data_IF_034371419993
#
_entry.id   IF_034371419993
#
_cell.length_a   1.000
_cell.length_b   1.000
_cell.length_c   1.000
_cell.angle_alpha   90.00
_cell.angle_beta   90.00
_cell.angle_gamma   90.00
#
_symmetry.space_group_name_H-M   'P 1'
#
loop_
_entity.id
_entity.type
_entity.pdbx_description
1 polymer ?
#
# COMPACT_ATOMS: atom_id res chain seq x y z
N UNK A 1 -14.39 -0.14 -67.21
CA UNK A 1 -13.28 0.44 -67.33
C UNK A 1 -14.21 1.69 -67.69
N UNK A 2 -13.23 2.45 -66.54
CA UNK A 2 -14.16 4.34 -67.40
C UNK A 2 -13.03 5.14 -66.24
N UNK A 3 -11.50 5.75 -67.09
CA UNK A 3 -10.56 6.57 -66.39
C UNK A 3 -11.48 8.02 -66.04
N UNK A 4 -11.46 8.87 -64.70
CA UNK A 4 -12.28 9.80 -64.28
C UNK A 4 -10.42 9.98 -63.76
N UNK A 5 -9.53 11.43 -64.27
CA UNK A 5 -8.81 11.98 -63.46
C UNK A 5 -9.37 13.56 -62.68
N UNK A 6 -8.80 13.92 -61.84
CA UNK A 6 -8.91 15.47 -61.34
C UNK A 6 -7.83 15.52 -60.41
N UNK A 7 -7.67 16.78 -61.24
CA UNK A 7 -6.05 17.02 -60.46
C UNK A 7 -5.95 18.54 -59.46
N UNK A 8 -5.67 18.78 -58.21
CA UNK A 8 -5.47 19.89 -58.29
C UNK A 8 -6.07 20.56 -57.10
N UNK A 9 -5.52 21.15 -55.17
CA UNK A 9 -5.29 21.95 -55.43
C UNK A 9 -4.46 21.52 -54.15
N UNK A 10 -2.91 22.60 -54.04
CA UNK A 10 -2.10 22.85 -53.43
C UNK A 10 -2.27 23.72 -52.40
N UNK A 11 -2.74 24.01 -51.44
CA UNK A 11 -2.34 25.11 -50.67
C UNK A 11 -1.60 25.38 -49.38
N UNK A 12 -0.33 26.42 -49.45
CA UNK A 12 0.45 26.82 -48.43
C UNK A 12 -0.01 27.04 -47.97
N UNK A 13 -0.36 26.97 -46.61
CA UNK A 13 -0.27 28.57 -45.55
C UNK A 13 0.90 27.84 -44.50
N UNK A 14 2.29 28.37 -44.61
CA UNK A 14 3.15 28.49 -43.87
C UNK A 14 2.70 29.91 -42.90
N UNK A 15 2.34 30.08 -41.87
CA UNK A 15 2.30 31.49 -40.96
C UNK A 15 2.76 31.46 -39.91
N UNK A 16 4.34 31.72 -39.80
CA UNK A 16 5.23 32.09 -38.62
C UNK A 16 4.32 33.54 -38.19
N UNK A 17 3.93 33.44 -37.13
CA UNK A 17 3.54 34.78 -36.00
C UNK A 17 4.49 34.29 -35.05
N UNK A 18 5.46 35.10 -34.59
CA UNK A 18 5.97 35.32 -33.34
C UNK A 18 5.86 36.68 -33.09
N UNK A 19 5.10 37.07 -31.85
CA UNK A 19 5.83 38.03 -30.92
C UNK A 19 4.49 38.05 -29.70
N UNK A 20 5.31 37.59 -28.65
CA UNK A 20 4.56 38.75 -27.49
C UNK A 20 3.32 39.01 -26.71
N UNK A 21 2.93 38.28 -25.99
CA UNK A 21 1.91 39.06 -24.87
C UNK A 21 2.77 38.28 -23.23
N UNK A 22 3.00 38.94 -22.59
CA UNK A 22 3.56 39.24 -21.13
C UNK A 22 2.58 38.45 -20.38
N UNK A 23 3.31 38.09 -19.32
CA UNK A 23 2.49 37.67 -17.50
C UNK A 23 1.26 37.84 -17.38
N UNK A 24 0.16 36.65 -17.03
CA UNK A 24 -0.36 36.74 -16.26
C UNK A 24 -0.33 35.11 -15.61
N UNK A 25 -0.39 35.43 -14.44
CA UNK A 25 -0.52 34.55 -13.33
C UNK A 25 -2.20 33.47 -13.71
N UNK A 26 -2.12 32.34 -13.88
CA UNK A 26 -3.27 31.45 -13.54
C UNK A 26 -2.42 29.99 -13.64
N UNK A 27 -2.51 29.47 -11.98
CA UNK A 27 -2.62 28.13 -11.71
C UNK A 27 -2.56 27.05 -13.16
N UNK A 28 -1.18 26.31 -12.57
CA UNK A 28 -0.91 24.98 -13.07
C UNK A 28 -1.71 24.04 -12.34
N UNK A 29 -2.99 23.80 -13.55
CA UNK A 29 -3.34 22.63 -13.31
C UNK A 29 -2.82 21.15 -12.85
N UNK A 30 -2.36 21.52 -11.51
CA UNK A 30 -2.33 19.88 -11.41
C UNK A 30 -2.49 18.84 -12.27
N UNK A 31 -1.82 17.91 -12.88
CA UNK A 31 -1.85 16.41 -13.45
C UNK A 31 -2.34 15.86 -12.27
N UNK A 32 -4.15 15.37 -12.03
CA UNK A 32 -4.80 14.54 -11.58
C UNK A 32 -4.57 13.43 -12.15
N UNK A 33 -3.31 12.80 -11.65
CA UNK A 33 -3.35 11.38 -11.44
C UNK A 33 -4.01 10.87 -10.86
N UNK A 34 -5.54 10.95 -10.81
CA UNK A 34 -6.18 9.99 -9.92
C UNK A 34 -5.82 8.44 -9.51
N UNK A 35 -5.03 8.34 -8.63
CA UNK A 35 -4.75 7.31 -7.77
C UNK A 35 -6.13 7.36 -7.04
N UNK A 36 -7.29 7.42 -7.45
CA UNK A 36 -9.06 7.08 -6.72
C UNK A 36 -8.66 5.70 -5.78
N UNK A 37 -7.85 5.66 -4.53
CA UNK A 37 -7.58 5.26 -3.59
C UNK A 37 -9.40 5.51 -2.84
N UNK A 38 -10.41 4.28 -2.88
CA UNK A 38 -11.39 4.46 -2.44
C UNK A 38 -11.45 4.42 -0.82
N UNK A 39 -11.70 5.25 0.01
CA UNK A 39 -11.44 5.10 0.99
C UNK A 39 -12.42 4.40 1.69
N UNK A 40 -12.25 3.15 2.58
CA UNK A 40 -13.11 2.17 2.56
C UNK A 40 -13.92 2.57 4.03
N UNK A 41 -14.76 2.55 3.59
CA UNK A 41 -16.14 2.83 4.62
C UNK A 41 -15.97 1.81 5.56
N UNK A 42 -15.09 1.97 6.54
CA UNK A 42 -15.43 0.63 8.22
C UNK A 42 -13.85 1.22 9.04
N UNK A 43 -14.00 2.41 8.76
CA UNK A 43 -12.34 3.03 9.21
C UNK A 43 -12.83 3.23 10.72
N UNK A 44 -11.53 3.15 11.83
CA UNK A 44 -11.63 3.90 13.14
C UNK A 44 -11.74 4.53 13.30
N UNK A 45 -12.03 5.07 14.43
CA UNK A 45 -12.57 6.48 14.73
C UNK A 45 -10.67 7.42 14.69
N UNK A 46 -11.06 8.40 13.98
CA UNK A 46 -10.22 9.67 13.55
C UNK A 46 -9.17 9.29 14.83
N UNK A 47 -9.23 10.06 16.24
CA UNK A 47 -8.62 9.92 17.20
C UNK A 47 -7.84 8.75 17.52
N UNK A 48 -7.75 7.77 16.97
CA UNK A 48 -6.75 6.29 17.24
C UNK A 48 -5.75 6.19 16.14
N UNK A 49 -6.08 6.63 15.40
CA UNK A 49 -4.94 6.80 13.66
C UNK A 49 -3.61 6.96 14.16
N UNK A 50 -2.82 6.62 14.07
CA UNK A 50 -1.21 7.35 14.11
C UNK A 50 -0.63 7.40 12.60
N UNK A 51 -0.19 8.28 12.67
CA UNK A 51 0.96 8.44 11.12
C UNK A 51 2.06 7.40 11.15
N UNK A 52 2.43 6.91 10.11
CA UNK A 52 3.05 5.61 10.28
C UNK A 52 4.10 5.99 9.02
N UNK A 53 3.93 6.45 8.38
CA UNK A 53 4.74 6.77 6.94
C UNK A 53 4.08 7.57 5.59
N UNK A 54 4.63 8.21 5.06
CA UNK A 54 4.06 8.58 3.53
C UNK A 54 4.88 7.60 2.51
N UNK A 55 3.75 8.20 1.17
CA UNK A 55 3.98 7.94 -0.18
C UNK A 55 3.88 8.87 -0.88
N UNK A 56 5.02 9.36 -2.10
CA UNK A 56 5.23 10.10 -2.88
C UNK A 56 4.54 9.91 -3.93
N UNK A 57 4.45 10.76 -4.99
CA UNK A 57 4.10 10.89 -6.57
C UNK A 57 4.19 9.71 -7.23
N UNK A 58 5.53 9.16 -7.33
CA UNK A 58 6.00 7.99 -7.98
C UNK A 58 5.87 6.95 -7.19
N UNK A 59 5.06 6.83 -5.86
CA UNK A 59 5.15 5.77 -5.31
C UNK A 59 6.41 5.21 -4.04
N UNK A 60 6.81 5.97 -4.05
CA UNK A 60 8.30 5.53 -2.98
C UNK A 60 7.82 5.99 -1.76
N UNK A 61 7.88 4.58 -1.04
CA UNK A 61 7.47 4.31 0.76
C UNK A 61 8.27 5.54 1.31
N UNK A 62 8.25 5.77 2.42
CA UNK A 62 9.07 6.00 3.61
C UNK A 62 8.35 6.03 4.97
N UNK A 63 8.99 5.68 5.67
CA UNK A 63 8.09 5.41 7.03
C UNK A 63 8.83 6.75 7.83
N UNK A 64 8.35 7.03 8.67
CA UNK A 64 8.12 8.78 9.35
C UNK A 64 8.13 8.59 10.58
N UNK A 65 7.23 7.38 11.54
CA UNK A 65 7.51 7.04 12.48
C UNK A 65 8.82 6.89 13.30
N UNK A 66 8.55 6.89 14.34
CA UNK A 66 10.03 6.25 15.01
C UNK A 66 10.18 5.02 15.17
N UNK A 67 11.48 4.02 14.47
CA UNK A 67 11.15 2.84 14.14
C UNK A 67 11.37 1.93 15.46
N UNK A 68 12.09 2.32 16.11
CA UNK A 68 12.31 1.36 17.48
C UNK A 68 10.92 1.53 18.49
N UNK A 69 10.34 3.12 18.74
CA UNK A 69 8.64 2.27 18.91
C UNK A 69 8.21 1.23 17.96
N UNK A 70 8.49 1.56 16.84
CA UNK A 70 7.15 0.68 16.14
C UNK A 70 7.83 -0.85 16.41
N UNK A 71 9.16 -1.26 16.19
CA UNK A 71 10.09 -2.54 16.81
C UNK A 71 9.42 -2.85 18.13
N UNK A 72 9.39 -2.16 19.09
CA UNK A 72 8.65 -2.36 20.79
C UNK A 72 7.22 -2.68 20.42
N UNK A 73 6.41 -2.18 19.53
CA UNK A 73 5.20 -2.65 19.37
C UNK A 73 4.91 -3.92 19.18
N UNK A 74 5.48 -4.43 17.88
CA UNK A 74 5.68 -5.69 16.91
C UNK A 74 6.38 -6.26 17.92
N UNK A 75 6.99 -6.19 18.83
CA UNK A 75 7.95 -7.47 19.95
C UNK A 75 6.93 -7.51 20.94
N UNK A 76 6.58 -6.70 21.81
CA UNK A 76 5.08 -6.90 22.26
C UNK A 76 4.09 -7.74 22.17
N UNK A 77 3.78 -7.88 20.58
CA UNK A 77 2.64 -8.44 20.60
C UNK A 77 2.86 -9.60 20.13
N UNK A 78 4.40 -10.05 20.02
CA UNK A 78 4.74 -11.20 19.09
C UNK A 78 5.03 -11.91 20.65
N UNK A 79 5.22 -11.63 21.87
CA UNK A 79 5.38 -12.00 23.11
C UNK A 79 3.73 -12.42 23.63
N UNK A 80 3.06 -11.80 22.91
CA UNK A 80 1.73 -11.78 23.73
C UNK A 80 1.35 -12.85 22.97
N UNK A 81 1.52 -13.24 22.05
CA UNK A 81 0.93 -14.56 21.30
C UNK A 81 2.08 -15.65 21.23
N UNK A 82 2.86 -15.65 22.07
CA UNK A 82 3.90 -16.65 22.66
C UNK A 82 4.80 -17.18 21.97
N UNK A 83 5.81 -16.17 20.87
CA UNK A 83 6.74 -15.53 20.04
C UNK A 83 7.76 -15.18 20.87
N UNK A 84 8.82 -15.69 21.17
CA UNK A 84 9.92 -15.05 21.69
C UNK A 84 11.03 -14.78 20.30
N UNK A 85 10.95 -13.52 19.64
CA UNK A 85 11.96 -13.24 18.95
C UNK A 85 11.82 -11.69 18.68
N UNK A 86 12.52 -11.44 18.26
CA UNK A 86 13.36 -9.81 18.41
C UNK A 86 12.92 -9.60 16.15
N UNK A 87 12.71 -8.02 16.84
CA UNK A 87 12.29 -7.58 15.46
C UNK A 87 13.49 -6.68 14.74
N UNK A 88 14.11 -7.62 13.74
CA UNK A 88 15.40 -6.97 13.45
C UNK A 88 14.88 -5.99 11.96
N UNK A 89 13.89 -5.79 11.45
CA UNK A 89 13.62 -5.01 10.30
C UNK A 89 11.80 -5.00 10.52
N UNK A 90 11.96 -3.29 10.22
CA UNK A 90 10.53 -2.64 9.31
C UNK A 90 10.42 -2.10 8.42
N UNK A 91 9.48 -2.38 7.57
CA UNK A 91 8.90 -1.49 6.45
C UNK A 91 7.95 -1.81 5.99
N UNK A 92 7.59 -1.04 4.69
CA UNK A 92 6.21 -0.19 4.49
C UNK A 92 6.53 -1.09 3.07
N UNK A 93 5.47 -1.83 3.05
CA UNK A 93 4.94 -2.61 1.32
C UNK A 93 3.81 -2.33 1.21
N UNK A 94 4.04 -2.09 -0.01
CA UNK A 94 2.64 -2.37 -0.95
C UNK A 94 2.05 -3.64 -1.77
N UNK A 95 1.05 -4.33 -1.72
CA UNK A 95 0.36 -5.07 -2.33
C UNK A 95 -1.01 -4.79 -3.00
N UNK A 96 -1.56 -6.39 -3.57
CA UNK A 96 -2.77 -5.98 -4.20
C UNK A 96 -3.28 -7.26 -3.83
N UNK A 97 -4.77 -6.73 -3.46
CA UNK A 97 -5.29 -7.75 -2.66
C UNK A 97 -6.02 -9.33 -3.63
N UNK A 98 -5.57 -10.37 -3.54
CA UNK A 98 -6.13 -11.18 -3.98
C UNK A 98 -6.72 -11.85 -4.53
N UNK A 99 -7.58 -11.22 -5.68
CA UNK A 99 -9.09 -11.61 -6.77
C UNK A 99 -9.78 -10.36 -6.60
N UNK A 100 -8.85 -9.22 -6.64
CA UNK A 100 -9.62 -7.90 -7.09
C UNK A 100 -8.03 -6.80 -7.65
N UNK A 101 -8.52 -5.65 -8.40
CA UNK A 101 -7.45 -4.96 -8.52
C UNK A 101 -6.96 -3.68 -7.70
N UNK A 102 -7.63 -4.51 -6.17
CA UNK A 102 -7.17 -2.84 -5.08
C UNK A 102 -6.26 -3.52 -4.26
N UNK A 103 -5.06 -2.21 -4.22
CA UNK A 103 -4.13 -1.66 -4.05
C UNK A 103 -4.35 -1.69 -2.36
N UNK A 104 -3.24 -2.23 -1.25
CA UNK A 104 -3.07 -1.93 -0.27
C UNK A 104 -1.56 -1.55 0.35
N UNK A 105 -1.71 -1.18 1.21
CA UNK A 105 -0.70 -0.94 2.18
C UNK A 105 -0.51 -1.34 3.76
N UNK A 106 1.02 -1.31 4.07
CA UNK A 106 0.61 -3.09 5.23
C UNK A 106 2.61 -2.29 6.02
N UNK A 107 2.31 -2.13 7.15
CA UNK A 107 3.64 -2.12 7.95
C UNK A 107 4.24 -3.34 8.76
N UNK A 108 5.02 -4.08 8.18
CA UNK A 108 5.82 -5.42 8.26
C UNK A 108 6.87 -5.22 9.18
N UNK A 109 6.96 -6.39 10.50
CA UNK A 109 8.46 -6.13 10.85
C UNK A 109 8.61 -7.86 10.84
N UNK A 110 10.15 -8.15 10.52
CA UNK A 110 10.39 -8.88 10.56
C UNK A 110 11.79 -9.51 10.99
N UNK A 111 11.06 -10.59 11.56
CA UNK A 111 12.47 -10.60 12.30
C UNK A 111 13.65 -11.43 11.79
N UNK A 112 14.86 -11.30 12.54
CA UNK A 112 16.24 -12.16 12.46
C UNK A 112 16.03 -13.28 12.12
N UNK A 113 16.87 -13.87 11.09
CA UNK A 113 16.48 -14.80 9.98
C UNK A 113 15.56 -14.79 9.23
N UNK A 114 14.21 -13.94 9.26
CA UNK A 114 13.28 -13.67 8.68
C UNK A 114 12.44 -15.05 8.48
N UNK A 115 12.17 -15.77 9.14
CA UNK A 115 11.48 -17.12 10.06
C UNK A 115 10.04 -16.43 10.41
N UNK A 116 9.76 -15.19 11.26
CA UNK A 116 8.54 -14.96 11.90
C UNK A 116 8.45 -13.38 11.28
N UNK A 117 7.04 -13.10 10.76
CA UNK A 117 6.96 -11.57 9.87
C UNK A 117 5.40 -11.44 10.76
N UNK A 118 5.29 -9.79 11.17
CA UNK A 118 3.83 -9.74 11.73
C UNK A 118 3.78 -8.27 11.04
N UNK A 119 2.64 -8.65 10.79
CA UNK A 119 2.02 -6.83 9.77
C UNK A 119 0.79 -6.24 10.01
N UNK A 120 0.08 -5.37 10.56
CA UNK A 120 -1.05 -4.75 9.78
C UNK A 120 -1.60 -3.17 8.85
N UNK A 121 -2.61 -3.74 8.90
CA UNK A 121 -3.09 -2.79 7.58
C UNK A 121 -2.53 -1.57 7.66
N UNK A 122 -2.19 -0.56 6.66
CA UNK A 122 -2.03 0.51 6.63
C UNK A 122 -2.96 1.31 5.85
N UNK A 123 -4.00 2.63 6.24
CA UNK A 123 -4.81 2.90 5.49
C UNK A 123 -4.29 4.58 5.05
N UNK A 124 -4.70 5.03 4.02
CA UNK A 124 -4.68 6.09 3.47
C UNK A 124 -5.07 7.51 4.40
N UNK A 125 -4.48 8.48 4.73
CA UNK A 125 -5.11 9.47 5.70
C UNK A 125 -6.58 10.45 5.24
N UNK A 126 -7.39 10.40 5.48
CA UNK A 126 -8.30 11.61 5.62
C UNK A 126 -7.81 12.75 5.12
N UNK A 127 -6.71 13.10 6.23
CA UNK A 127 -6.16 14.86 6.52
C UNK A 127 -4.74 15.08 5.73
N UNK A 128 -4.29 14.16 4.88
CA UNK A 128 -3.16 14.59 4.52
C UNK A 128 -2.90 13.51 3.05
N UNK A 129 -2.57 14.38 2.05
CA UNK A 129 -2.32 13.83 0.74
C UNK A 129 -0.96 12.86 0.90
N UNK A 130 -0.82 11.30 0.32
CA UNK A 130 0.32 11.02 0.77
C UNK A 130 -0.04 10.45 1.70
N UNK A 131 -0.25 10.42 3.29
CA UNK A 131 0.18 9.84 4.51
C UNK A 131 -0.67 8.97 4.43
N UNK A 132 0.17 7.67 5.23
CA UNK A 132 -0.36 6.37 5.46
C UNK A 132 -0.35 6.12 7.63
N UNK A 133 -1.84 5.99 7.49
CA UNK A 133 -2.23 5.65 8.91
C UNK A 133 -2.17 4.53 9.36
N UNK A 134 -1.92 4.25 10.39
CA UNK A 134 -2.47 2.70 10.84
C UNK A 134 -3.61 2.96 12.22
N UNK A 135 -4.59 2.33 12.71
CA UNK A 135 -5.04 2.31 13.86
C UNK A 135 -4.27 1.65 15.10
N UNK A 136 -3.63 2.41 15.72
CA UNK A 136 -2.92 2.34 17.09
C UNK A 136 -3.67 1.92 18.16
N UNK A 137 -5.10 1.73 18.52
CA UNK A 137 -6.01 1.39 19.36
C UNK A 137 -5.23 0.24 19.99
N UNK A 138 -5.28 0.01 21.31
CA UNK A 138 -5.57 -1.63 21.63
C UNK A 138 -6.28 -2.86 21.25
N UNK A 139 -7.33 -2.20 20.88
CA UNK A 139 -8.73 -2.76 20.88
C UNK A 139 -8.14 -3.50 18.77
N UNK A 140 -8.28 -2.96 18.18
CA UNK A 140 -8.16 -2.84 16.85
C UNK A 140 -6.85 -2.93 16.09
N UNK A 141 -5.97 -2.35 16.44
CA UNK A 141 -4.84 -2.69 15.99
C UNK A 141 -4.44 -3.78 15.68
N UNK A 142 -4.27 -4.58 16.27
CA UNK A 142 -4.69 -5.87 16.44
C UNK A 142 -5.28 -7.38 15.46
N UNK A 143 -6.45 -6.75 15.56
CA UNK A 143 -8.01 -6.89 14.46
C UNK A 143 -7.19 -7.11 12.92
N UNK A 144 -6.21 -6.59 12.77
CA UNK A 144 -5.88 -6.06 11.91
C UNK A 144 -4.10 -6.61 11.72
N UNK A 145 -4.26 -7.37 12.55
CA UNK A 145 -2.67 -7.93 12.72
C UNK A 145 -2.88 -9.08 11.90
N UNK A 146 -1.66 -9.68 11.10
CA UNK A 146 -1.22 -11.11 11.18
C UNK A 146 0.25 -11.22 11.41
N UNK A 147 0.25 -12.58 11.97
CA UNK A 147 1.86 -13.22 12.18
C UNK A 147 1.65 -14.38 11.72
N UNK A 148 3.02 -14.68 10.34
CA UNK A 148 3.09 -15.57 9.66
C UNK A 148 4.45 -16.25 10.14
N UNK A 149 4.49 -17.58 10.37
CA UNK A 149 5.64 -17.98 11.00
C UNK A 149 6.05 -19.29 9.80
N UNK A 150 7.47 -19.47 9.65
CA UNK A 150 7.88 -20.65 8.70
C UNK A 150 9.10 -21.13 9.12
N UNK A 151 9.91 -21.78 9.32
CA UNK A 151 10.98 -22.65 9.32
C UNK A 151 12.17 -22.73 7.90
N UNK A 152 11.26 -21.97 6.94
CA UNK A 152 11.84 -21.35 5.58
C UNK A 152 12.59 -19.97 6.03
N UNK A 153 13.93 -20.38 5.27
CA UNK A 153 15.07 -19.03 5.00
C UNK A 153 14.52 -17.68 4.51
N UNK A 154 13.66 -18.06 3.41
CA UNK A 154 12.90 -16.68 2.85
C UNK A 154 11.71 -16.12 4.31
N UNK A 155 11.32 -16.84 4.53
CA UNK A 155 9.84 -17.34 5.63
C UNK A 155 8.45 -17.37 4.68
N UNK A 156 7.49 -17.22 5.01
CA UNK A 156 6.24 -16.61 4.80
C UNK A 156 6.11 -15.51 4.53
N UNK A 157 5.00 -14.97 3.68
CA UNK A 157 4.88 -13.89 3.27
C UNK A 157 3.13 -13.37 3.69
N UNK A 158 3.17 -12.36 4.81
CA UNK A 158 1.59 -11.64 4.57
C UNK A 158 0.74 -11.56 3.51
N UNK A 159 -0.05 -11.63 3.09
CA UNK A 159 -0.97 -11.22 2.18
C UNK A 159 -1.98 -11.14 1.82
N UNK A 160 -3.33 -10.01 1.45
CA UNK A 160 -4.35 -10.09 1.53
C UNK A 160 -5.60 -10.83 0.69
N UNK A 161 -6.38 -11.62 0.71
CA UNK A 161 -7.69 -11.87 -0.44
C UNK A 161 -8.81 -11.87 -0.21
N UNK A 162 -9.53 -11.25 -1.38
CA UNK A 162 -11.03 -11.48 -1.34
C UNK A 162 -11.95 -12.59 -0.92
N UNK A 163 -11.96 -13.22 0.19
CA UNK A 163 -12.83 -14.25 0.57
C UNK A 163 -14.44 -14.23 0.04
N UNK A 164 -15.26 -15.12 0.16
CA UNK A 164 -16.06 -15.93 -0.54
C UNK A 164 -17.76 -14.95 0.23
N UNK A 165 -17.26 -14.85 1.58
CA UNK A 165 -17.85 -13.64 2.31
C UNK A 165 -18.04 -12.17 1.98
N UNK A 166 -17.41 -11.99 1.18
CA UNK A 166 -17.20 -10.56 0.40
C UNK A 166 -16.15 -9.92 1.62
N UNK A 167 -15.52 -10.39 2.82
CA UNK A 167 -14.66 -9.84 3.74
C UNK A 167 -12.87 -10.39 3.19
N UNK A 168 -12.02 -8.83 2.95
CA UNK A 168 -10.58 -9.04 2.95
C UNK A 168 -10.08 -9.29 4.25
N UNK A 169 -9.26 -10.86 3.91
CA UNK A 169 -8.39 -11.25 4.81
C UNK A 169 -7.49 -11.56 4.94
N UNK A 170 -6.48 -11.93 6.09
CA UNK A 170 -4.85 -11.82 6.07
C UNK A 170 -5.27 -13.47 5.37
N UNK A 171 -3.78 -13.68 4.84
CA UNK A 171 -3.32 -14.85 4.38
C UNK A 171 -1.43 -14.80 4.67
N UNK A 172 -1.03 -16.40 4.96
CA UNK A 172 0.36 -16.69 5.13
C UNK A 172 0.71 -17.09 3.73
N UNK A 173 1.50 -16.32 2.58
CA UNK A 173 2.00 -17.51 1.03
C UNK A 173 2.65 -18.05 1.91
N UNK A 174 2.59 -19.24 1.28
CA UNK A 174 3.75 -20.58 1.27
C UNK A 174 4.96 -20.28 1.10
N UNK A 175 5.85 -20.55 1.50
CA UNK A 175 7.23 -20.48 0.57
C UNK A 175 7.06 -21.36 -0.80
N UNK A 176 8.23 -21.33 -1.11
CA UNK A 176 8.11 -21.86 -2.87
C UNK A 176 8.46 -23.43 -2.91
N UNK A 177 8.48 -23.82 -1.99
CA UNK A 177 8.79 -25.60 -1.88
C UNK A 177 8.32 -26.19 -0.39
N UNK A 178 7.50 -25.41 0.14
CA UNK A 178 7.35 -26.27 1.35
C UNK A 178 5.83 -25.66 1.71
N UNK A 179 4.95 -26.38 2.54
CA UNK A 179 3.55 -26.26 3.18
C UNK A 179 3.84 -25.84 4.41
N UNK A 180 5.54 -25.59 5.06
CA UNK A 180 5.45 -25.25 6.33
C UNK A 180 5.39 -23.37 6.47
N UNK A 181 4.27 -23.22 6.55
CA UNK A 181 3.49 -21.87 6.42
C UNK A 181 2.67 -21.95 7.37
N UNK A 182 2.61 -21.77 8.87
CA UNK A 182 1.74 -21.25 10.27
C UNK A 182 1.26 -20.16 10.10
N UNK A 183 -0.26 -19.80 9.75
CA UNK A 183 -0.71 -18.55 10.44
C UNK A 183 -1.12 -18.52 11.70
N UNK A 184 -1.10 -17.82 12.54
CA UNK A 184 -1.44 -17.84 13.88
C UNK A 184 -2.53 -15.94 13.70
N UNK A 185 -3.92 -16.92 13.49
CA UNK A 185 -5.34 -15.82 13.56
C UNK A 185 -5.44 -14.75 14.37
N UNK A 186 -5.70 -13.77 13.78
CA UNK A 186 -6.61 -12.48 14.78
C UNK A 186 -7.63 -12.22 13.50
N UNK A 187 -8.80 -12.53 14.02
CA UNK A 187 -10.41 -12.42 12.79
C UNK A 187 -10.43 -11.29 12.18
N UNK A 188 -11.33 -11.62 11.04
CA UNK A 188 -11.70 -10.68 10.19
C UNK A 188 -11.61 -9.17 10.29
N UNK A 189 -11.19 -8.88 9.21
CA UNK A 189 -10.99 -7.30 9.14
C UNK A 189 -12.43 -5.97 8.48
#
# INVERSE_FOLDING_TARGET
MRIIKVYGFISLIAFWLLLSCSAKQNNSNASQVGADMIPFKGGPTEAAKRQIGTYDAKGNLKITANLSKLKMIFENRLKENGYKTTVAKVEIKEGIIEGTSEKYFYLIGVSEGGGVKIVTRLFASSNGVGDLVADMSPSNMFKKTCVCVSTCKEGCNPDLYLAKDGFVHWKCTPCSNTKDCRKTVTDSL
#
